data_IF_739325291723
#
_entry.id   IF_739325291723
#
_cell.length_a   1.000
_cell.length_b   1.000
_cell.length_c   1.000
_cell.angle_alpha   90.00
_cell.angle_beta   90.00
_cell.angle_gamma   90.00
#
_symmetry.space_group_name_H-M   'P 1'
#
loop_
_entity.id
_entity.type
_entity.pdbx_description
1 polymer ?
#
# COMPACT_ATOMS: atom_id res chain seq x y z
N UNK A 1 10.43 -6.67 -24.20
CA UNK A 1 10.92 -5.14 -23.85
C UNK A 1 10.99 -5.20 -21.95
N UNK A 2 12.22 -5.27 -21.17
CA UNK A 2 12.31 -5.16 -20.54
C UNK A 2 11.63 -3.42 -19.68
N UNK A 3 10.94 -3.65 -18.78
CA UNK A 3 9.85 -2.47 -18.09
C UNK A 3 10.38 -2.45 -16.71
N UNK A 4 10.44 -0.83 -16.19
CA UNK A 4 11.10 0.04 -15.16
C UNK A 4 9.43 0.67 -14.66
N UNK A 5 9.68 0.62 -13.12
CA UNK A 5 8.66 0.68 -12.55
C UNK A 5 9.93 1.87 -11.46
N UNK A 6 9.01 2.51 -10.58
CA UNK A 6 9.09 2.92 -9.46
C UNK A 6 8.93 2.90 -8.18
N UNK A 7 9.58 2.85 -7.14
CA UNK A 7 8.90 2.50 -5.55
C UNK A 7 9.11 4.05 -5.15
N UNK A 8 8.49 4.95 -4.31
CA UNK A 8 8.92 5.67 -3.48
C UNK A 8 8.10 6.18 -1.88
N UNK A 9 8.53 6.36 -1.07
CA UNK A 9 7.76 6.62 0.45
C UNK A 9 6.98 7.87 0.04
N UNK A 10 5.98 8.10 0.20
CA UNK A 10 5.22 9.17 0.12
C UNK A 10 5.37 9.58 1.46
N UNK A 11 5.68 11.01 1.51
CA UNK A 11 6.04 11.34 2.80
C UNK A 11 5.58 13.18 2.52
N UNK A 12 4.76 13.57 3.96
CA UNK A 12 4.74 15.15 4.16
C UNK A 12 5.65 16.22 3.59
N UNK A 13 6.92 15.69 3.44
CA UNK A 13 8.38 16.16 3.01
C UNK A 13 8.73 15.66 1.42
N UNK A 14 8.26 14.73 0.74
CA UNK A 14 8.75 14.66 -0.16
C UNK A 14 8.06 15.30 -1.52
N UNK A 15 8.28 14.88 -2.94
CA UNK A 15 7.76 15.29 -3.92
C UNK A 15 6.22 14.89 -3.19
N UNK A 16 5.63 16.00 -4.40
CA UNK A 16 4.09 15.02 -4.10
C UNK A 16 3.55 14.16 -4.95
N UNK A 17 3.07 13.23 -5.37
CA UNK A 17 2.92 12.35 -5.35
C UNK A 17 1.96 11.96 -6.80
N UNK A 18 1.30 13.43 -7.53
CA UNK A 18 0.54 13.87 -8.41
C UNK A 18 1.48 14.15 -9.34
N UNK A 19 2.87 14.90 -8.80
CA UNK A 19 3.89 15.67 -9.90
C UNK A 19 5.15 14.40 -10.17
N UNK A 20 4.83 13.29 -9.49
CA UNK A 20 5.70 12.62 -9.38
C UNK A 20 5.62 11.48 -10.69
N UNK A 21 4.10 10.90 -10.43
CA UNK A 21 3.45 10.14 -11.06
C UNK A 21 3.57 10.99 -12.51
N UNK A 22 3.18 11.73 -13.08
CA UNK A 22 2.70 13.10 -14.24
C UNK A 22 4.13 12.59 -14.73
N UNK A 23 5.27 13.36 -14.25
CA UNK A 23 6.30 13.10 -14.24
C UNK A 23 7.38 11.78 -15.01
N UNK A 24 6.87 10.68 -14.08
CA UNK A 24 7.09 9.18 -14.56
C UNK A 24 6.27 8.72 -15.52
N UNK A 25 5.32 8.84 -15.93
CA UNK A 25 5.01 8.91 -17.46
C UNK A 25 5.27 9.18 -18.25
N UNK A 26 5.45 10.83 -18.16
CA UNK A 26 6.32 11.13 -19.26
C UNK A 26 7.49 10.69 -19.98
N UNK A 27 8.33 10.16 -18.62
CA UNK A 27 9.63 9.61 -19.11
C UNK A 27 9.64 8.23 -19.57
N UNK A 28 8.11 7.38 -19.57
CA UNK A 28 8.09 5.93 -20.16
C UNK A 28 8.60 5.38 -18.88
N UNK A 29 8.31 5.62 -17.82
CA UNK A 29 7.92 4.28 -16.41
C UNK A 29 6.66 3.14 -16.83
N UNK A 30 6.75 2.46 -16.28
CA UNK A 30 5.56 1.56 -16.22
C UNK A 30 3.91 1.90 -15.26
N UNK A 31 5.32 1.95 -14.08
CA UNK A 31 4.76 1.56 -13.03
C UNK A 31 5.42 2.97 -11.83
N UNK A 32 4.30 2.76 -10.77
CA UNK A 32 4.57 3.42 -9.63
C UNK A 32 4.12 2.86 -8.33
N UNK A 33 5.09 2.84 -7.14
CA UNK A 33 4.57 1.71 -6.14
C UNK A 33 4.55 2.64 -4.82
N UNK A 34 3.82 2.67 -4.02
CA UNK A 34 4.15 3.02 -2.47
C UNK A 34 4.42 2.15 -1.45
N UNK A 35 5.04 2.35 -0.47
CA UNK A 35 4.70 1.32 0.78
C UNK A 35 3.51 1.74 1.55
N UNK A 36 3.44 1.27 2.77
CA UNK A 36 2.57 1.52 3.68
C UNK A 36 2.96 1.04 4.99
N UNK A 37 2.79 2.19 6.19
CA UNK A 37 2.45 2.10 7.63
C UNK A 37 1.95 3.21 7.85
N UNK A 38 0.87 2.51 9.04
CA UNK A 38 -0.21 3.35 9.83
C UNK A 38 0.44 4.53 10.71
N UNK A 39 1.30 3.75 11.27
CA UNK A 39 2.18 4.66 12.14
C UNK A 39 3.33 3.82 12.59
N UNK A 40 4.00 4.37 13.43
CA UNK A 40 5.30 3.74 14.12
C UNK A 40 5.09 4.01 15.54
N UNK A 41 4.58 3.13 16.19
CA UNK A 41 4.89 2.87 18.15
C UNK A 41 5.60 3.36 18.37
N UNK A 42 5.84 4.75 19.47
CA UNK A 42 7.05 5.21 20.43
C UNK A 42 7.38 3.88 21.29
N UNK A 43 6.91 2.76 21.71
CA UNK A 43 6.85 1.69 22.43
C UNK A 43 7.58 0.63 21.15
N UNK A 44 8.11 0.85 20.03
CA UNK A 44 8.55 -0.73 19.21
C UNK A 44 9.90 -0.87 19.85
N UNK A 45 9.85 -1.84 19.61
CA UNK A 45 10.51 -3.03 19.87
C UNK A 45 11.33 -4.02 18.55
N UNK A 46 10.30 -4.09 17.85
CA UNK A 46 10.36 -4.76 16.91
C UNK A 46 11.92 -4.23 15.57
N UNK A 47 13.07 -5.14 15.51
CA UNK A 47 13.53 -4.70 14.60
C UNK A 47 13.36 -4.30 13.45
N UNK A 48 14.23 -3.08 12.50
CA UNK A 48 13.35 -3.34 11.47
C UNK A 48 14.62 -3.52 11.24
N UNK A 49 14.09 -4.51 9.32
CA UNK A 49 14.73 -5.50 8.45
C UNK A 49 15.91 -5.13 7.90
N UNK A 50 16.26 -3.59 7.73
CA UNK A 50 17.27 -3.37 6.97
C UNK A 50 18.45 -2.47 7.65
N UNK A 51 18.62 -2.98 9.13
CA UNK A 51 19.28 -2.37 9.59
C UNK A 51 19.10 -2.04 11.39
N UNK A 52 19.69 -0.98 11.71
CA UNK A 52 20.23 -0.10 12.78
C UNK A 52 18.60 0.59 13.11
N UNK A 53 18.88 1.94 12.63
CA UNK A 53 17.90 3.16 12.60
C UNK A 53 16.85 2.88 11.43
N UNK A 54 15.77 3.49 12.09
CA UNK A 54 14.48 3.40 11.18
C UNK A 54 14.55 4.46 10.50
N UNK A 55 14.34 4.43 9.19
CA UNK A 55 14.65 5.47 8.42
C UNK A 55 13.22 6.51 8.34
N UNK A 56 13.30 7.98 8.64
CA UNK A 56 12.41 8.64 8.49
C UNK A 56 11.62 8.59 7.90
N UNK A 57 11.53 8.10 7.01
CA UNK A 57 10.18 8.07 5.79
C UNK A 57 9.35 7.06 6.34
N UNK A 58 9.47 6.10 7.28
CA UNK A 58 8.34 5.26 8.05
C UNK A 58 7.49 5.57 8.98
N UNK A 59 8.14 6.88 9.91
CA UNK A 59 6.63 7.62 10.60
C UNK A 59 5.91 8.81 9.67
N UNK A 60 6.86 9.19 9.17
CA UNK A 60 5.55 10.69 7.57
C UNK A 60 5.19 9.33 6.65
N UNK A 61 5.19 8.43 6.62
CA UNK A 61 4.09 7.30 4.88
C UNK A 61 2.77 8.05 5.10
N UNK A 62 2.17 8.45 4.26
CA UNK A 62 1.02 9.02 4.15
C UNK A 62 0.07 7.53 3.44
N UNK A 63 -0.78 8.06 3.94
CA UNK A 63 -1.73 6.24 3.18
C UNK A 63 -1.72 6.35 1.72
N UNK A 64 -1.86 4.98 1.40
CA UNK A 64 -0.99 4.41 0.00
C UNK A 64 -2.52 4.74 -0.57
N UNK A 65 -3.76 4.43 0.01
CA UNK A 65 -5.06 4.71 -1.64
C UNK A 65 -5.24 6.09 -1.52
N UNK A 66 -5.17 7.10 -0.63
CA UNK A 66 -4.98 8.19 -0.97
C UNK A 66 -4.20 9.15 -1.52
N UNK A 67 -3.03 8.82 -1.34
CA UNK A 67 -1.82 9.10 -2.67
C UNK A 67 -1.87 8.41 -3.61
N UNK A 68 -2.02 7.33 -3.79
CA UNK A 68 -2.22 6.54 -5.12
C UNK A 68 -3.33 7.13 -6.08
N UNK A 69 -4.43 7.94 -5.34
CA UNK A 69 -5.67 8.20 -6.13
C UNK A 69 -5.71 9.20 -6.65
N UNK A 70 -4.50 10.28 -5.60
CA UNK A 70 -3.61 11.68 -6.57
C UNK A 70 -2.87 10.88 -8.23
N UNK A 71 -1.76 10.11 -7.71
CA UNK A 71 -1.33 9.66 -8.96
C UNK A 71 -2.17 9.14 -10.33
N UNK A 72 -3.13 8.50 -9.43
CA UNK A 72 -4.20 7.90 -10.72
C UNK A 72 -5.02 9.17 -11.53
N UNK A 73 -5.07 10.38 -10.64
CA UNK A 73 -5.99 11.59 -11.28
C UNK A 73 -5.01 12.49 -12.04
N UNK A 74 -3.38 12.04 -12.03
CA UNK A 74 -2.24 12.84 -12.53
C UNK A 74 -1.77 11.97 -13.93
N UNK A 75 -2.21 10.75 -14.03
CA UNK A 75 -1.89 9.87 -15.19
C UNK A 75 -2.92 9.41 -16.07
N UNK A 76 -2.75 9.06 -16.93
CA UNK A 76 -4.01 8.07 -17.81
C UNK A 76 -3.29 6.52 -17.98
N UNK A 77 -1.88 6.17 -18.06
CA UNK A 77 -1.73 4.77 -18.00
C UNK A 77 -0.89 4.03 -17.45
N UNK A 78 0.02 4.83 -16.59
CA UNK A 78 1.10 4.67 -15.43
C UNK A 78 0.19 3.85 -14.95
N UNK A 79 0.86 2.55 -14.57
CA UNK A 79 0.11 1.48 -13.41
C UNK A 79 0.60 2.32 -11.95
N UNK A 80 -0.04 2.13 -11.24
CA UNK A 80 0.09 2.19 -9.79
C UNK A 80 -0.51 1.15 -8.37
N UNK A 81 0.65 1.48 -7.90
CA UNK A 81 0.21 0.18 -7.22
C UNK A 81 0.82 0.19 -5.57
N UNK A 82 0.75 -0.39 -4.66
CA UNK A 82 1.07 -1.11 -3.34
C UNK A 82 2.38 -1.47 -3.57
N UNK A 83 3.50 -1.18 -2.70
CA UNK A 83 4.54 -2.19 -2.18
C UNK A 83 5.48 -2.26 -1.16
N UNK A 84 4.44 -2.46 -0.20
CA UNK A 84 3.14 -3.40 -0.12
C UNK A 84 1.81 -2.81 1.00
N UNK A 85 0.96 -2.98 0.35
CA UNK A 85 -0.19 -2.72 1.71
C UNK A 85 -0.32 -4.04 2.76
N UNK A 86 -0.30 -3.41 3.74
CA UNK A 86 -0.16 -4.17 5.36
C UNK A 86 -1.93 -4.70 5.37
N UNK A 87 -2.46 -5.33 4.89
CA UNK A 87 -3.45 -6.52 4.69
C UNK A 87 -4.18 -6.53 6.40
N UNK A 88 -2.82 -6.89 7.04
CA UNK A 88 -3.42 -7.65 8.37
C UNK A 88 -3.65 -6.35 9.39
N UNK A 89 -3.84 -5.05 8.63
CA UNK A 89 -3.96 -3.89 9.72
C UNK A 89 -5.12 -3.08 9.57
N UNK A 90 -5.54 -4.05 8.00
CA UNK A 90 -7.19 -2.97 7.39
C UNK A 90 -8.48 -3.88 7.78
N UNK A 91 -9.64 -3.66 7.70
CA UNK A 91 -10.42 -3.85 7.64
C UNK A 91 -10.86 -4.58 6.50
N UNK A 92 -11.30 -5.72 5.91
CA UNK A 92 -11.67 -6.28 4.99
C UNK A 92 -12.22 -5.73 3.78
N UNK A 93 -13.43 -5.31 4.64
CA UNK A 93 -14.87 -5.10 3.77
C UNK A 93 -14.29 -4.00 3.33
N UNK A 94 -13.97 -2.89 4.12
CA UNK A 94 -13.49 -1.58 3.68
C UNK A 94 -12.27 -1.43 2.55
N UNK A 95 -10.89 -2.41 2.85
CA UNK A 95 -9.94 -2.37 1.92
C UNK A 95 -10.88 -2.96 0.81
N UNK A 96 -11.73 -3.58 0.42
CA UNK A 96 -11.92 -3.83 -0.62
C UNK A 96 -13.06 -3.20 -0.94
N UNK A 97 -13.65 -2.58 -1.00
CA UNK A 97 -14.13 -0.99 -1.21
C UNK A 97 -12.77 -0.25 -1.73
N UNK A 98 -12.09 0.22 -0.93
CA UNK A 98 -11.37 1.45 -1.41
C UNK A 98 -10.27 0.51 -2.74
N UNK A 99 -10.00 -0.58 -2.90
CA UNK A 99 -9.23 -0.61 -3.50
C UNK A 99 -10.22 -1.13 -5.05
N UNK A 100 -11.39 -1.78 -4.70
CA UNK A 100 -12.25 -2.05 -6.35
C UNK A 100 -12.83 -0.14 -6.60
N UNK A 101 -12.17 0.72 -5.54
CA UNK A 101 -12.66 2.00 -6.04
C UNK A 101 -11.75 2.92 -6.90
N UNK A 102 -10.63 2.63 -6.34
CA UNK A 102 -9.34 2.98 -7.03
C UNK A 102 -9.20 2.47 -8.14
N UNK A 103 -9.53 1.04 -8.67
CA UNK A 103 -9.32 0.13 -9.61
C UNK A 103 -10.06 0.87 -10.70
N UNK A 104 -11.37 0.96 -10.47
CA UNK A 104 -12.18 1.56 -11.14
C UNK A 104 -11.94 2.90 -11.68
N UNK A 105 -11.60 3.84 -10.77
CA UNK A 105 -11.27 5.40 -11.35
C UNK A 105 -9.84 5.40 -11.72
N UNK A 106 -9.18 4.54 -11.45
CA UNK A 106 -7.55 4.67 -12.38
C UNK A 106 -8.00 3.58 -13.56
N UNK A 107 -9.12 2.86 -13.96
CA UNK A 107 -9.66 2.80 -15.63
C UNK A 107 -8.82 0.98 -15.40
N UNK A 108 -8.51 0.02 -14.59
CA UNK A 108 -7.73 -0.59 -14.07
C UNK A 108 -6.07 -0.63 -14.10
N UNK A 109 -5.94 0.30 -13.45
CA UNK A 109 -4.40 0.01 -13.64
C UNK A 109 -3.60 0.05 -11.89
N UNK A 110 -4.80 -0.35 -11.12
CA UNK A 110 -4.20 -0.77 -9.94
C UNK A 110 -3.70 -1.75 -9.52
N UNK A 111 -2.44 -2.24 -9.33
CA UNK A 111 -1.73 -3.01 -8.83
C UNK A 111 -1.64 -3.35 -7.41
N UNK A 112 -2.35 -4.45 -6.50
CA UNK A 112 -2.48 -4.65 -5.29
C UNK A 112 -1.29 -5.21 -4.65
N UNK A 113 -0.11 -4.78 -4.20
CA UNK A 113 0.88 -5.61 -3.86
C UNK A 113 0.53 -6.21 -2.40
N UNK A 114 0.97 -6.88 -1.52
CA UNK A 114 0.17 -7.30 -0.10
C UNK A 114 1.77 -7.45 0.72
N UNK A 115 1.32 -7.74 1.74
CA UNK A 115 1.76 -8.22 2.88
C UNK A 115 1.68 -7.87 3.95
N UNK A 116 1.95 -8.85 5.39
CA UNK A 116 1.90 -9.66 6.42
C UNK A 116 2.80 -8.36 7.50
N UNK A 117 3.67 -7.29 7.32
CA UNK A 117 4.27 -6.43 7.91
C UNK A 117 4.78 -7.27 9.04
N UNK A 118 6.52 -6.53 9.81
CA UNK A 118 7.55 -6.74 10.43
C UNK A 118 7.27 -5.80 11.71
N UNK A 119 6.19 -5.24 11.65
CA UNK A 119 6.40 -4.42 13.09
C UNK A 119 5.28 -4.68 13.88
N UNK A 120 5.45 -5.52 15.03
CA UNK A 120 4.80 -5.84 15.65
C UNK A 120 3.66 -5.28 16.46
N UNK A 121 4.16 -4.29 16.74
CA UNK A 121 3.73 -3.25 17.94
C UNK A 121 2.26 -2.78 16.62
N UNK A 122 3.06 -2.45 15.53
CA UNK A 122 2.35 -1.54 15.18
C UNK A 122 0.75 -2.57 14.68
N UNK A 123 1.43 -4.00 14.56
CA UNK A 123 -0.20 -5.04 14.02
C UNK A 123 -0.75 -4.59 15.39
N UNK A 124 -0.27 -5.27 16.48
CA UNK A 124 -1.53 -5.51 17.82
C UNK A 124 -1.98 -4.06 18.12
N UNK A 125 -1.44 -3.04 17.70
CA UNK A 125 -2.17 -1.87 18.19
C UNK A 125 -3.58 -2.09 16.93
N UNK A 126 -3.56 -2.60 16.03
CA UNK A 126 -4.90 -3.03 15.40
C UNK A 126 -5.51 -4.19 15.93
N UNK A 127 -4.82 -4.76 16.87
CA UNK A 127 -6.02 -6.23 17.98
C UNK A 127 -5.37 -7.33 16.76
N UNK A 128 -4.28 -7.40 16.09
CA UNK A 128 -3.98 -8.56 15.23
C UNK A 128 -2.65 -9.08 15.82
N UNK A 129 -2.69 -10.42 16.50
CA UNK A 129 -1.72 -10.82 17.25
C UNK A 129 -0.67 -11.02 16.02
N UNK A 130 0.56 -11.17 15.96
CA UNK A 130 2.06 -10.91 15.40
C UNK A 130 2.09 -12.12 14.95
N UNK A 131 2.05 -13.29 16.07
CA UNK A 131 1.88 -14.64 15.36
C UNK A 131 0.90 -15.06 14.50
N UNK A 132 -0.28 -14.69 14.45
CA UNK A 132 -1.27 -14.56 13.76
C UNK A 132 -1.53 -14.30 11.88
N UNK A 133 -0.50 -13.64 12.01
CA UNK A 133 -0.24 -12.94 10.56
C UNK A 133 -0.43 -13.16 9.55
N UNK A 134 0.15 -14.31 9.10
CA UNK A 134 -0.15 -14.93 7.89
C UNK A 134 -1.70 -15.59 7.51
N UNK A 135 -1.92 -16.17 8.24
CA UNK A 135 -2.74 -16.67 8.26
C UNK A 135 -4.34 -15.40 7.93
N UNK A 136 -4.45 -14.52 8.55
CA UNK A 136 -4.94 -12.97 8.49
C UNK A 136 -4.92 -12.78 7.46
N UNK A 137 -3.42 -12.78 7.02
CA UNK A 137 -3.26 -12.27 5.79
C UNK A 137 -4.17 -12.81 4.41
N UNK A 138 -4.19 -14.63 4.85
CA UNK A 138 -4.15 -15.19 3.46
C UNK A 138 -6.07 -14.87 3.66
N UNK A 139 -6.35 -15.00 4.99
CA UNK A 139 -8.17 -15.48 5.50
C UNK A 139 -8.69 -13.56 4.80
N UNK A 140 -8.15 -12.60 4.90
CA UNK A 140 -8.15 -11.52 3.96
C UNK A 140 -8.52 -11.28 2.87
N UNK A 141 -7.16 -11.59 2.00
CA UNK A 141 -7.16 -12.01 0.70
C UNK A 141 -8.44 -12.86 0.09
N UNK A 142 -9.10 -13.69 1.00
CA UNK A 142 -9.94 -14.57 0.61
C UNK A 142 -11.19 -14.14 0.73
N UNK A 143 -11.69 -13.20 0.97
CA UNK A 143 -12.55 -12.57 1.87
C UNK A 143 -12.70 -11.65 0.59
N UNK A 144 -11.92 -10.99 0.64
CA UNK A 144 -12.04 -9.61 -0.80
C UNK A 144 -11.78 -10.16 -1.73
N UNK A 145 -11.21 -10.80 -2.24
CA UNK A 145 -11.97 -11.59 -3.01
C UNK A 145 -13.28 -12.47 -3.64
N UNK A 146 -13.71 -12.83 -3.10
CA UNK A 146 -15.16 -13.09 -3.08
C UNK A 146 -16.02 -11.99 -2.35
N UNK A 147 -15.80 -11.39 -2.26
CA UNK A 147 -16.39 -9.89 -2.18
C UNK A 147 -16.36 -9.39 -3.57
N UNK A 148 -15.26 -9.71 -4.71
CA UNK A 148 -15.14 -9.31 -5.93
C UNK A 148 -15.62 -9.85 -6.56
N UNK A 149 -15.88 -11.21 -6.31
CA UNK A 149 -16.23 -12.28 -7.68
C UNK A 149 -17.27 -12.97 -7.52
N UNK A 150 -18.00 -12.30 -6.26
CA UNK A 150 -19.42 -13.65 -5.80
C UNK A 150 -20.63 -12.07 -5.64
N UNK A 151 -21.90 -12.40 -6.24
CA UNK A 151 -23.14 -11.54 -6.30
C UNK A 151 -23.55 -11.70 -4.80
N UNK A 152 -24.10 -12.20 -4.41
CA UNK A 152 -23.50 -12.19 -2.73
C UNK A 152 -22.50 -13.01 -1.79
N UNK A 153 -21.60 -12.26 -1.50
CA UNK A 153 -20.82 -12.71 -0.13
C UNK A 153 -20.90 -12.82 1.06
#
# INVERSE_FOLDING_TARGET
MVQFGLTMFATDYSVPLDILAGTAEKLGFESLFVPEHTHIPASRLSPWPGGADLPRDYWHTLDPFVSLALAASATKSLKIGTGISLITERDPILMAKQVATLDFVSGGRLILGVGAGWNQEEMENHGVAFSTRWKILRERILAMREIWTQDEA
#
